data_IF_736586896779
#
_entry.id   IF_736586896779
#
_cell.length_a   1.000
_cell.length_b   1.000
_cell.length_c   1.000
_cell.angle_alpha   90.00
_cell.angle_beta   90.00
_cell.angle_gamma   90.00
#
_symmetry.space_group_name_H-M   'P 1'
#
loop_
_entity.id
_entity.type
_entity.pdbx_description
1 polymer ?
#
# COMPACT_ATOMS: atom_id res chain seq x y z
N UNK A 1 1.32 1.94 9.91
CA UNK A 1 1.38 0.59 10.25
C UNK A 1 2.38 -0.12 11.59
N UNK A 2 3.69 -0.38 10.74
CA UNK A 2 4.39 -0.86 11.43
C UNK A 2 4.93 0.07 12.38
N UNK A 3 4.84 1.26 12.94
CA UNK A 3 5.14 2.01 14.06
C UNK A 3 3.71 1.79 15.16
N UNK A 4 2.81 1.53 14.48
CA UNK A 4 1.91 0.91 15.87
C UNK A 4 2.22 -0.88 16.31
N UNK A 5 2.20 -1.56 15.45
CA UNK A 5 2.59 -2.95 15.71
C UNK A 5 3.12 -3.54 15.25
N UNK A 6 3.98 -4.39 14.26
CA UNK A 6 4.61 -5.27 13.11
C UNK A 6 3.55 -6.40 13.05
N UNK A 7 2.28 -6.69 13.50
CA UNK A 7 1.53 -7.68 13.23
C UNK A 7 1.04 -7.56 11.82
N UNK A 8 0.56 -8.83 11.20
CA UNK A 8 0.02 -8.36 10.01
C UNK A 8 -1.61 -7.36 10.37
N UNK A 9 -2.17 -7.06 9.31
CA UNK A 9 -3.35 -6.41 9.25
C UNK A 9 -4.26 -6.88 7.71
N UNK A 10 -5.41 -6.94 8.37
CA UNK A 10 -6.60 -6.85 7.27
C UNK A 10 -7.80 -5.61 8.00
N UNK A 11 -7.74 -4.69 7.49
CA UNK A 11 -8.41 -3.97 7.43
C UNK A 11 -9.44 -3.37 6.53
N UNK A 12 -11.02 -3.05 6.82
CA UNK A 12 -12.18 -2.84 6.62
C UNK A 12 -12.29 -1.67 6.17
N UNK A 13 -11.78 -0.60 4.97
CA UNK A 13 -11.66 0.35 4.84
C UNK A 13 -13.49 0.93 3.75
N UNK A 14 -14.88 0.99 5.25
CA UNK A 14 -15.54 1.73 4.59
C UNK A 14 -15.51 2.88 3.87
N UNK A 15 -16.09 3.39 2.98
CA UNK A 15 -16.07 4.86 2.00
C UNK A 15 -16.65 5.57 3.37
N UNK A 16 -17.56 5.18 4.44
CA UNK A 16 -17.81 5.96 5.33
C UNK A 16 -16.66 6.27 6.40
N UNK A 17 -16.04 5.61 6.03
CA UNK A 17 -14.43 5.86 7.38
C UNK A 17 -13.93 7.32 7.35
N UNK A 18 -14.09 8.15 8.51
CA UNK A 18 -13.66 9.72 8.56
C UNK A 18 -12.32 9.59 9.31
N UNK A 19 -11.71 9.10 9.75
CA UNK A 19 -10.34 8.84 10.42
C UNK A 19 -9.58 9.40 9.28
N UNK A 20 -8.76 10.69 9.86
CA UNK A 20 -7.85 11.80 9.08
C UNK A 20 -6.35 10.24 8.53
N UNK A 21 -5.72 9.38 9.92
CA UNK A 21 -5.35 8.51 9.45
C UNK A 21 -5.26 7.57 8.37
N UNK A 22 -6.41 7.51 7.46
CA UNK A 22 -7.02 6.86 6.67
C UNK A 22 -7.31 7.36 5.12
N UNK A 23 -7.84 8.98 5.59
CA UNK A 23 -8.56 9.63 4.47
C UNK A 23 -7.39 10.28 3.91
N UNK A 24 -6.39 10.90 4.94
CA UNK A 24 -5.07 11.44 4.17
C UNK A 24 -4.67 11.26 2.82
N UNK A 25 -4.53 12.16 1.73
CA UNK A 25 -3.78 11.60 0.73
C UNK A 25 -2.41 11.14 1.02
N UNK A 26 -1.83 10.01 0.36
CA UNK A 26 -0.34 9.63 0.34
C UNK A 26 0.03 8.90 -0.87
N UNK A 27 1.23 9.22 -0.91
CA UNK A 27 2.14 8.30 -1.49
C UNK A 27 1.51 7.07 -1.47
N UNK A 28 1.00 5.84 -2.42
CA UNK A 28 0.94 4.70 -2.65
C UNK A 28 1.59 3.83 -3.55
N UNK A 29 3.01 3.01 -3.17
CA UNK A 29 3.69 2.39 -3.75
C UNK A 29 2.53 1.54 -4.54
N UNK A 30 2.21 1.32 -6.46
CA UNK A 30 1.90 1.16 -6.90
C UNK A 30 2.82 -0.07 -7.32
N UNK A 31 2.77 -1.69 -7.51
CA UNK A 31 2.94 -3.15 -7.49
C UNK A 31 2.93 -3.26 -8.82
N UNK A 32 1.83 -2.60 -9.36
CA UNK A 32 1.40 -3.54 -10.51
C UNK A 32 1.75 -2.08 -11.77
N UNK A 33 2.42 -1.48 -11.68
CA UNK A 33 3.23 -0.89 -12.93
C UNK A 33 3.89 -1.32 -13.74
N UNK A 34 4.51 -0.87 -14.79
CA UNK A 34 5.30 -1.62 -15.70
C UNK A 34 7.28 -1.12 -15.17
N UNK A 35 7.90 -2.01 -14.86
CA UNK A 35 9.05 -1.50 -13.90
C UNK A 35 9.68 -0.82 -15.23
N UNK A 36 10.33 0.23 -15.17
CA UNK A 36 10.95 0.69 -16.12
C UNK A 36 11.95 1.19 -15.53
N UNK A 37 13.57 0.94 -15.10
CA UNK A 37 14.79 1.21 -14.00
C UNK A 37 15.21 2.32 -14.39
N UNK A 38 14.97 2.55 -15.44
CA UNK A 38 15.29 4.22 -16.20
C UNK A 38 14.80 5.02 -15.17
N UNK A 39 13.57 4.89 -15.31
CA UNK A 39 12.58 5.94 -14.97
C UNK A 39 12.13 5.44 -13.51
N UNK A 40 12.83 4.84 -13.01
CA UNK A 40 12.05 4.00 -11.28
C UNK A 40 12.11 5.49 -10.67
N UNK A 41 13.02 6.60 -10.70
CA UNK A 41 13.24 7.70 -9.94
C UNK A 41 12.27 8.58 -10.02
N UNK A 42 11.32 8.29 -11.15
CA UNK A 42 10.04 9.32 -10.86
C UNK A 42 8.95 8.84 -9.89
N UNK A 43 9.43 7.97 -9.43
CA UNK A 43 8.29 7.38 -8.27
C UNK A 43 7.33 6.82 -9.26
N UNK A 44 7.00 5.57 -8.19
CA UNK A 44 5.76 4.86 -8.92
C UNK A 44 4.30 5.32 -7.57
N UNK A 45 4.77 6.01 -7.19
CA UNK A 45 3.67 6.42 -6.13
C UNK A 45 2.21 6.97 -6.75
N UNK A 46 0.95 6.43 -6.45
CA UNK A 46 -0.12 6.60 -6.99
C UNK A 46 -1.11 7.18 -5.88
N UNK A 47 -0.43 8.99 -5.08
CA UNK A 47 -1.58 9.32 -4.51
C UNK A 47 -3.17 8.65 -4.37
N UNK A 48 -2.99 8.40 -2.79
CA UNK A 48 -4.22 7.89 -2.33
C UNK A 48 -4.60 8.41 -1.28
N UNK A 49 -6.12 8.33 -1.19
CA UNK A 49 -6.64 8.19 -0.01
C UNK A 49 -7.30 6.69 -0.35
N UNK A 50 -7.40 5.72 1.49
CA UNK A 50 -6.74 4.65 1.19
C UNK A 50 -8.82 3.91 1.07
N UNK A 51 -9.87 4.60 1.72
CA UNK A 51 -10.65 4.26 1.61
C UNK A 51 -11.74 4.76 0.38
N UNK A 52 -11.25 5.81 -0.63
CA UNK A 52 -11.93 6.22 -1.81
C UNK A 52 -11.10 5.15 -2.75
N UNK A 53 -10.31 4.50 -2.71
CA UNK A 53 -9.36 3.54 -3.61
C UNK A 53 -9.80 2.05 -2.97
N UNK A 54 -9.80 1.71 -1.74
CA UNK A 54 -10.17 0.50 -1.67
C UNK A 54 -10.97 -0.27 -0.03
N UNK A 55 -11.85 -1.03 -0.45
CA UNK A 55 -13.18 -1.55 0.14
C UNK A 55 -12.55 -2.47 1.44
N UNK A 56 -10.82 -2.90 0.68
CA UNK A 56 -10.05 -3.46 1.86
C UNK A 56 -8.34 -3.31 1.89
N UNK A 57 -7.76 -3.73 2.63
CA UNK A 57 -6.78 -3.24 2.48
C UNK A 57 -5.94 -4.30 3.85
N UNK A 58 -4.52 -5.05 2.92
CA UNK A 58 -3.59 -6.10 3.61
C UNK A 58 -2.36 -5.31 3.73
N UNK A 59 -2.00 -4.89 5.16
CA UNK A 59 -1.05 -5.03 5.66
C UNK A 59 -0.16 -6.01 5.83
N UNK A 60 0.98 -6.11 5.58
CA UNK A 60 2.14 -6.75 5.75
C UNK A 60 3.74 -6.51 6.23
N UNK A 61 3.94 -6.63 7.51
CA UNK A 61 5.05 -5.67 7.89
C UNK A 61 6.43 -6.34 7.23
N UNK A 62 7.00 -7.82 7.00
CA UNK A 62 7.76 -7.68 5.82
C UNK A 62 7.23 -9.16 4.58
N UNK A 63 8.33 -8.55 3.67
CA UNK A 63 7.54 -9.86 2.41
C UNK A 63 8.75 -10.10 1.92
N UNK A 64 8.73 -11.43 2.17
CA UNK A 64 9.75 -11.87 0.92
C UNK A 64 9.85 -12.02 -0.40
N UNK A 65 10.95 -11.71 -0.95
CA UNK A 65 10.76 -11.82 -2.67
C UNK A 65 10.73 -13.12 -3.43
N UNK A 66 9.96 -13.47 -4.03
CA UNK A 66 9.58 -14.86 -5.06
C UNK A 66 10.18 -15.40 -5.68
N UNK A 67 11.22 -16.62 -4.97
CA UNK A 67 12.12 -17.44 -4.97
C UNK A 67 11.92 -18.86 -6.26
N UNK A 68 12.19 -18.47 -7.14
CA UNK A 68 12.07 -19.65 -7.84
C UNK A 68 12.72 -20.69 -8.01
N UNK A 69 12.81 -21.82 -7.56
CA UNK A 69 13.38 -23.24 -7.91
C UNK A 69 13.36 -24.00 -8.98
N UNK A 70 14.08 -24.41 -9.39
CA UNK A 70 14.60 -24.90 -10.95
C UNK A 70 14.66 -26.52 -10.08
#
# INVERSE_FOLDING_TARGET
MHKTNTDDKLLILPYTLKNAAFVEWRGHHASRIVYNPDYEYYGNDVPTALPNRHDTFIYLDETQAFTHYI
#
